data_IF_951505041842
#
_entry.id   IF_951505041842
#
_cell.length_a   1.000
_cell.length_b   1.000
_cell.length_c   1.000
_cell.angle_alpha   90.00
_cell.angle_beta   90.00
_cell.angle_gamma   90.00
#
_symmetry.space_group_name_H-M   'P 1'
#
loop_
_entity.id
_entity.type
_entity.pdbx_description
1 polymer ?
#
# COMPACT_ATOMS: atom_id res chain seq x y z
N UNK A 1 -7.84 1.99 16.83
CA UNK A 1 -6.36 1.61 16.45
C UNK A 1 -5.54 2.51 16.37
N UNK A 2 -6.00 3.82 15.88
CA UNK A 2 -5.31 5.03 16.51
C UNK A 2 -4.42 5.74 17.79
N UNK A 3 -5.34 5.65 18.27
CA UNK A 3 -5.55 5.90 19.61
C UNK A 3 -4.82 4.80 20.71
N UNK A 4 -4.33 3.92 20.42
CA UNK A 4 -3.64 3.14 21.08
C UNK A 4 -2.01 3.14 21.27
N UNK A 5 -1.66 3.47 19.52
CA UNK A 5 -0.18 3.84 18.85
C UNK A 5 0.07 5.31 18.59
N UNK A 6 -0.94 6.43 18.69
CA UNK A 6 -0.71 7.79 18.65
C UNK A 6 -0.93 8.28 19.63
N UNK A 7 0.09 9.13 20.56
CA UNK A 7 0.05 9.84 21.69
C UNK A 7 -1.19 11.05 21.49
N UNK A 8 -2.13 10.88 21.91
CA UNK A 8 -3.36 12.29 21.94
C UNK A 8 -2.90 13.86 22.33
N UNK A 9 -1.63 13.54 22.74
CA UNK A 9 -1.06 15.05 23.39
C UNK A 9 0.06 15.21 22.43
N UNK A 10 0.61 15.10 21.37
CA UNK A 10 1.85 14.97 20.57
C UNK A 10 1.42 15.89 19.68
N UNK A 11 2.39 16.90 18.78
CA UNK A 11 2.23 17.88 18.24
C UNK A 11 1.64 17.43 17.16
N UNK A 12 0.75 18.46 15.84
CA UNK A 12 -0.36 17.80 14.76
C UNK A 12 0.52 17.21 13.79
N UNK A 13 1.90 18.17 13.62
CA UNK A 13 3.14 17.17 12.20
C UNK A 13 3.17 16.14 13.00
N UNK A 14 3.79 15.42 14.38
CA UNK A 14 4.31 14.47 14.48
C UNK A 14 3.15 13.33 14.50
N UNK A 15 2.31 13.67 15.29
CA UNK A 15 1.20 12.78 14.77
C UNK A 15 0.50 12.30 13.23
N UNK A 16 1.42 13.15 12.76
CA UNK A 16 0.50 12.51 10.68
C UNK A 16 1.58 11.82 10.63
N UNK A 17 2.76 12.51 11.03
CA UNK A 17 4.11 11.23 10.50
C UNK A 17 4.06 10.24 11.47
N UNK A 18 3.53 9.87 12.09
CA UNK A 18 3.25 8.66 13.32
C UNK A 18 2.41 7.71 12.12
N UNK A 19 1.24 8.46 11.90
CA UNK A 19 -0.02 8.11 11.13
C UNK A 19 0.97 7.54 10.08
N UNK A 20 1.22 7.91 9.45
CA UNK A 20 1.66 7.58 7.85
C UNK A 20 2.84 6.61 7.77
N UNK A 21 3.46 6.29 9.22
CA UNK A 21 5.18 5.45 9.55
C UNK A 21 4.15 4.11 9.83
N UNK A 22 3.18 4.41 10.87
CA UNK A 22 2.44 2.85 11.00
C UNK A 22 1.46 2.47 9.70
N UNK A 23 0.80 3.39 9.05
CA UNK A 23 0.27 3.15 8.13
C UNK A 23 1.03 2.03 6.81
N UNK A 24 2.71 2.74 6.58
CA UNK A 24 3.65 2.15 6.16
C UNK A 24 3.92 0.80 6.53
N UNK A 25 4.43 1.10 8.03
CA UNK A 25 4.83 -0.39 8.55
C UNK A 25 3.53 -1.12 8.13
N UNK A 26 2.46 -1.35 8.64
CA UNK A 26 1.39 -2.22 8.42
C UNK A 26 1.85 -2.78 7.03
N UNK A 27 1.85 -1.96 5.63
CA UNK A 27 1.55 -2.58 4.63
C UNK A 27 2.56 -3.13 4.05
N UNK A 28 3.86 -2.79 4.44
CA UNK A 28 5.57 -3.45 4.66
C UNK A 28 4.75 -4.79 5.44
N UNK A 29 4.53 -4.78 6.65
CA UNK A 29 4.43 -6.03 7.11
C UNK A 29 3.75 -7.46 6.33
N UNK A 30 2.37 -6.55 5.55
CA UNK A 30 1.16 -7.84 4.80
C UNK A 30 2.24 -8.17 3.43
N UNK A 31 3.25 -7.08 3.02
CA UNK A 31 4.26 -7.74 2.16
C UNK A 31 4.64 -8.65 2.01
N UNK A 32 5.00 -9.22 3.18
CA UNK A 32 5.60 -10.42 3.74
C UNK A 32 4.80 -11.64 3.94
N UNK A 33 3.78 -11.30 3.95
CA UNK A 33 2.79 -12.89 3.80
C UNK A 33 1.89 -13.18 2.26
N UNK A 34 2.30 -14.48 2.08
CA UNK A 34 1.81 -14.90 0.90
C UNK A 34 -0.19 -14.56 0.81
N UNK A 35 -0.63 -14.26 -1.26
CA UNK A 35 -1.35 -13.78 -1.05
C UNK A 35 -2.48 -14.08 -0.28
N UNK A 36 -2.91 -15.31 0.12
CA UNK A 36 -4.04 -16.12 0.64
C UNK A 36 -4.10 -15.99 2.27
N UNK A 37 -2.78 -15.82 2.43
CA UNK A 37 -2.52 -15.12 3.71
C UNK A 37 -3.22 -14.09 4.35
N UNK A 38 -2.67 -13.01 3.32
CA UNK A 38 -2.87 -11.69 3.74
C UNK A 38 -4.75 -11.33 3.26
N UNK A 39 -4.94 -12.21 2.77
CA UNK A 39 -6.46 -12.42 2.38
C UNK A 39 -7.47 -12.50 3.63
N UNK A 40 -7.03 -13.55 4.09
CA UNK A 40 -7.63 -14.29 5.10
C UNK A 40 -7.36 -13.54 6.90
N UNK A 41 -5.99 -13.00 6.44
CA UNK A 41 -5.95 -11.64 7.76
C UNK A 41 -6.46 -10.74 7.66
N UNK A 42 -6.32 -10.32 6.57
CA UNK A 42 -7.43 -8.45 6.28
C UNK A 42 -8.84 -8.93 6.86
N UNK A 43 -9.34 -9.96 6.38
CA UNK A 43 -11.12 -10.44 6.06
C UNK A 43 -11.17 -10.42 7.67
N UNK A 44 -10.61 -11.51 8.75
CA UNK A 44 -10.67 -11.86 9.78
C UNK A 44 -10.33 -11.08 10.97
N UNK A 45 -9.80 -9.97 10.51
CA UNK A 45 -8.85 -9.11 11.50
C UNK A 45 -9.07 -7.63 11.44
N UNK A 46 -9.08 -7.43 10.15
CA UNK A 46 -9.91 -6.05 9.69
C UNK A 46 -11.65 -5.99 9.67
N UNK A 47 -11.75 -6.82 9.02
CA UNK A 47 -13.31 -6.40 8.29
C UNK A 47 -13.89 -7.43 9.20
N UNK A 48 -13.12 -8.10 10.51
CA UNK A 48 -14.28 -9.52 11.34
C UNK A 48 -14.91 -9.83 10.57
N UNK A 49 -14.71 -10.91 9.91
CA UNK A 49 -15.81 -11.60 9.08
C UNK A 49 -15.45 -13.00 9.85
N UNK A 50 -16.50 -13.85 10.24
CA UNK A 50 -16.26 -15.07 10.19
C UNK A 50 -15.01 -16.14 9.42
N UNK A 51 -14.63 -17.41 10.21
CA UNK A 51 -13.77 -18.18 9.02
C UNK A 51 -15.01 -19.25 8.08
N UNK A 52 -15.73 -18.84 8.65
CA UNK A 52 -17.16 -19.63 7.53
C UNK A 52 -17.36 -18.26 6.26
N UNK A 53 -17.59 -17.17 6.62
CA UNK A 53 -17.89 -16.20 5.68
C UNK A 53 -16.54 -16.33 4.50
N UNK A 54 -15.46 -16.26 5.39
CA UNK A 54 -13.65 -16.00 5.21
C UNK A 54 -13.58 -17.48 3.56
N UNK A 55 -14.39 -18.35 4.34
CA UNK A 55 -13.85 -20.16 3.68
C UNK A 55 -14.59 -19.84 1.96
N UNK A 56 -15.95 -19.67 2.38
CA UNK A 56 -17.06 -19.24 1.41
C UNK A 56 -16.57 -18.51 0.47
N UNK A 57 -16.04 -16.96 0.92
CA UNK A 57 -15.49 -15.83 -0.42
C UNK A 57 -14.48 -16.27 -0.90
N UNK A 58 -13.17 -17.23 -0.72
CA UNK A 58 -12.01 -17.28 -0.72
C UNK A 58 -12.12 -19.19 -1.35
N UNK A 59 -13.03 -19.53 -1.07
CA UNK A 59 -13.39 -20.80 -1.98
C UNK A 59 -12.49 -21.98 -1.34
N UNK A 60 -12.19 -21.81 -0.10
CA UNK A 60 -11.59 -22.59 0.47
C UNK A 60 -12.19 -23.15 2.15
N UNK A 61 -11.89 -24.25 2.60
CA UNK A 61 -12.36 -24.78 3.96
C UNK A 61 -11.91 -23.88 4.99
N UNK A 62 -12.81 -24.29 5.96
CA UNK A 62 -12.68 -23.52 7.49
C UNK A 62 -11.28 -23.83 7.85
N UNK A 63 -10.75 -24.87 7.77
CA UNK A 63 -9.49 -25.77 8.24
C UNK A 63 -8.17 -25.01 7.57
N UNK A 64 -8.63 -24.65 6.19
CA UNK A 64 -7.59 -23.94 5.83
C UNK A 64 -7.43 -22.51 6.03
N UNK A 65 -8.43 -21.67 6.83
CA UNK A 65 -8.83 -20.27 6.76
C UNK A 65 -7.76 -20.30 7.80
N UNK A 66 -8.32 -20.94 9.18
CA UNK A 66 -7.66 -21.28 10.34
C UNK A 66 -6.00 -21.39 10.59
N UNK A 67 -5.83 -22.40 9.42
CA UNK A 67 -4.48 -23.16 9.17
C UNK A 67 -3.46 -21.47 8.73
N UNK A 68 -4.40 -20.68 7.50
CA UNK A 68 -3.22 -19.55 7.18
C UNK A 68 -3.96 -18.25 7.73
N UNK A 69 -4.40 -18.25 8.80
CA UNK A 69 -4.39 -16.67 9.75
C UNK A 69 -2.95 -17.22 10.77
N UNK A 70 -3.31 -18.67 11.53
CA UNK A 70 -2.44 -18.78 12.25
C UNK A 70 -0.70 -18.64 11.81
N UNK A 71 -0.66 -19.28 10.51
CA UNK A 71 0.78 -18.87 10.41
C UNK A 71 0.98 -17.48 9.26
N UNK A 72 0.09 -16.41 8.94
CA UNK A 72 0.08 -14.97 8.78
C UNK A 72 0.17 -14.26 10.27
N UNK A 73 -0.17 -14.87 11.52
CA UNK A 73 0.25 -14.25 12.22
C UNK A 73 1.76 -14.46 12.99
N UNK A 74 1.83 -15.57 12.75
CA UNK A 74 3.50 -16.30 13.31
C UNK A 74 4.48 -15.85 12.60
N UNK A 75 3.97 -15.40 10.90
CA UNK A 75 4.80 -14.58 10.24
C UNK A 75 5.10 -13.10 10.51
N UNK A 76 4.53 -12.23 10.88
CA UNK A 76 4.17 -11.14 11.76
C UNK A 76 4.80 -10.70 12.97
N UNK A 77 4.52 -12.38 14.17
CA UNK A 77 5.38 -12.07 15.09
C UNK A 77 6.58 -12.67 15.02
N UNK A 78 7.29 -12.74 14.79
CA UNK A 78 8.69 -12.72 14.31
C UNK A 78 9.63 -12.24 13.97
N UNK A 79 9.30 -10.41 14.41
CA UNK A 79 9.81 -9.11 15.03
C UNK A 79 10.68 -9.00 13.76
N UNK A 80 11.03 -9.72 12.94
CA UNK A 80 12.02 -9.27 11.21
C UNK A 80 11.24 -8.72 10.33
N UNK A 81 9.94 -8.14 10.44
CA UNK A 81 9.52 -7.41 9.53
C UNK A 81 10.06 -5.93 9.99
N UNK A 82 11.60 -5.87 9.77
CA UNK A 82 12.20 -4.43 9.21
C UNK A 82 11.37 -4.34 8.12
N UNK A 83 11.18 -3.28 6.81
CA UNK A 83 11.07 -3.53 5.77
C UNK A 83 12.83 -3.41 5.30
N UNK A 84 12.96 -4.82 5.12
CA UNK A 84 14.03 -5.49 4.30
C UNK A 84 13.82 -4.85 2.73
N UNK A 85 14.45 -4.40 2.37
CA UNK A 85 14.71 -3.89 0.88
C UNK A 85 14.24 -5.23 0.16
N UNK A 86 13.12 -5.78 -0.44
CA UNK A 86 13.59 -6.93 -1.33
C UNK A 86 14.18 -6.53 -2.54
N UNK A 87 14.81 -7.07 -2.52
CA UNK A 87 15.92 -6.57 -3.60
C UNK A 87 14.89 -6.48 -4.71
N UNK A 88 15.13 -5.61 -5.58
CA UNK A 88 13.85 -5.37 -7.18
C UNK A 88 14.82 -6.62 -7.58
N UNK A 89 13.86 -7.33 -8.31
CA UNK A 89 13.94 -7.79 -9.94
C UNK A 89 14.42 -7.28 -10.67
N UNK A 90 15.04 -7.42 -11.82
CA UNK A 90 15.77 -6.34 -12.80
C UNK A 90 14.41 -5.55 -13.75
N UNK A 91 13.39 -6.72 -13.98
CA UNK A 91 12.06 -5.92 -14.32
C UNK A 91 11.62 -5.05 -13.11
N UNK A 92 11.31 -5.37 -11.80
CA UNK A 92 11.03 -4.44 -11.37
C UNK A 92 12.27 -2.91 -10.98
N UNK A 93 12.95 -3.16 -10.98
CA UNK A 93 14.03 -2.06 -11.03
C UNK A 93 13.98 -1.53 -12.29
N UNK A 94 13.57 -2.23 -13.55
CA UNK A 94 13.20 -1.44 -14.79
C UNK A 94 11.52 -0.71 -14.74
N UNK A 95 10.85 -1.38 -13.98
CA UNK A 95 9.74 -0.56 -14.12
C UNK A 95 10.06 1.02 -13.25
N UNK A 96 10.92 0.68 -12.10
CA UNK A 96 10.71 2.27 -11.30
C UNK A 96 11.32 2.88 -12.49
N UNK A 97 12.48 2.63 -13.08
CA UNK A 97 13.51 3.56 -13.74
C UNK A 97 12.27 4.11 -15.15
N UNK A 98 11.78 3.23 -15.36
CA UNK A 98 10.67 3.66 -16.70
C UNK A 98 9.20 4.77 -15.72
N UNK A 99 9.31 4.25 -14.33
CA UNK A 99 8.06 5.17 -14.02
C UNK A 99 8.41 6.60 -13.40
N UNK A 100 9.74 6.81 -12.77
CA UNK A 100 10.62 7.86 -12.82
C UNK A 100 11.19 8.72 -13.78
N UNK A 101 11.54 8.21 -15.38
CA UNK A 101 11.28 8.97 -16.35
C UNK A 101 10.19 9.70 -16.30
N UNK A 102 9.23 8.53 -16.67
CA UNK A 102 7.72 9.34 -16.92
C UNK A 102 7.23 10.37 -16.22
N UNK A 103 8.20 10.21 -15.07
CA UNK A 103 7.19 11.36 -14.01
C UNK A 103 8.07 12.61 -13.94
N UNK A 104 9.23 12.62 -14.47
CA UNK A 104 10.23 13.63 -14.73
C UNK A 104 10.30 14.33 -15.99
N UNK A 105 10.16 13.61 -16.55
CA UNK A 105 9.40 13.91 -17.79
C UNK A 105 8.31 15.04 -18.28
N UNK A 106 7.22 14.65 -16.92
CA UNK A 106 5.99 14.65 -16.99
C UNK A 106 5.35 14.20 -18.41
N UNK A 107 5.39 13.26 -18.72
CA UNK A 107 4.73 12.41 -19.74
C UNK A 107 3.38 11.36 -18.83
N UNK A 108 2.30 12.09 -18.49
CA UNK A 108 1.15 11.60 -17.87
C UNK A 108 0.49 10.84 -18.59
N UNK A 109 0.53 10.20 -20.19
CA UNK A 109 0.26 8.84 -20.74
C UNK A 109 1.18 7.66 -20.82
N UNK A 110 2.86 8.04 -20.64
CA UNK A 110 3.46 7.16 -20.33
C UNK A 110 3.39 7.00 -18.95
N UNK A 111 3.04 7.62 -18.31
CA UNK A 111 3.11 7.62 -16.77
C UNK A 111 1.98 6.67 -16.65
N UNK A 112 0.72 6.79 -16.78
CA UNK A 112 -0.35 6.27 -16.28
C UNK A 112 -0.09 4.99 -16.57
N UNK A 113 0.50 4.63 -18.53
CA UNK A 113 0.63 3.37 -19.36
C UNK A 113 1.34 2.55 -18.45
N UNK A 114 2.25 2.71 -17.25
CA UNK A 114 2.87 1.86 -16.19
C UNK A 114 2.14 1.28 -14.88
N UNK A 115 1.06 1.99 -14.94
CA UNK A 115 0.04 1.31 -13.70
C UNK A 115 -0.89 0.72 -14.14
N UNK A 116 -1.50 0.16 -13.26
CA UNK A 116 -2.57 -0.86 -13.00
C UNK A 116 -4.28 -0.29 -13.44
N UNK A 117 -5.06 -0.80 -14.49
CA UNK A 117 -5.82 0.01 -14.64
C UNK A 117 -7.05 0.38 -13.69
N UNK A 118 -7.02 -0.06 -12.69
CA UNK A 118 -7.48 0.32 -11.45
C UNK A 118 -6.61 1.20 -10.50
N UNK A 119 -5.52 1.46 -10.92
CA UNK A 119 -4.54 2.08 -9.86
C UNK A 119 -4.85 3.50 -8.70
N UNK A 120 -4.93 3.62 -7.94
CA UNK A 120 -5.11 4.03 -6.91
C UNK A 120 -4.44 5.54 -6.64
N UNK A 121 -4.44 6.83 -6.66
CA UNK A 121 -3.65 7.49 -5.97
C UNK A 121 -4.53 8.48 -4.99
N UNK A 122 -3.61 8.27 -3.68
CA UNK A 122 -3.71 9.29 -2.67
C UNK A 122 -2.92 10.32 -2.34
N UNK A 123 -3.17 11.38 -1.84
CA UNK A 123 -2.21 12.59 -1.32
C UNK A 123 -2.32 12.91 0.37
N UNK A 124 -2.34 12.47 0.88
CA UNK A 124 -2.48 13.17 2.43
C UNK A 124 -1.33 14.19 2.57
N UNK A 125 -2.07 15.17 3.07
CA UNK A 125 -2.96 14.98 4.17
C UNK A 125 -4.28 15.59 3.57
N UNK A 126 -4.20 15.49 1.95
CA UNK A 126 -5.26 15.73 1.13
C UNK A 126 -6.46 14.79 1.10
N UNK A 127 -7.72 15.27 1.29
CA UNK A 127 -8.48 13.96 1.25
C UNK A 127 -9.09 13.83 -0.67
N UNK A 128 -7.67 13.85 -1.09
CA UNK A 128 -7.90 13.33 -2.40
C UNK A 128 -7.92 11.90 -2.10
N UNK A 129 -8.75 11.35 -3.26
CA UNK A 129 -8.79 10.05 -3.70
C UNK A 129 -9.16 9.74 -5.22
N UNK A 130 -8.18 9.43 -6.18
CA UNK A 130 -8.28 8.60 -7.46
C UNK A 130 -8.41 7.83 -7.96
N UNK A 131 -9.13 7.35 -8.63
CA UNK A 131 -9.31 5.59 -9.14
C UNK A 131 -8.87 5.46 -10.55
N UNK A 132 -8.41 4.66 -11.45
CA UNK A 132 -8.27 4.82 -12.58
C UNK A 132 -7.21 5.88 -13.18
N UNK A 133 -7.07 5.48 -14.77
CA UNK A 133 -6.02 6.46 -15.30
C UNK A 133 -6.42 7.40 -15.88
N UNK A 134 -7.98 8.04 -16.28
CA UNK A 134 -8.56 8.99 -16.32
C UNK A 134 -8.40 10.14 -15.24
N UNK A 135 -8.75 9.40 -14.25
CA UNK A 135 -8.93 10.50 -13.04
C UNK A 135 -7.29 11.12 -12.18
N UNK A 136 -6.53 9.95 -12.37
CA UNK A 136 -5.20 10.67 -12.22
C UNK A 136 -4.43 11.39 -13.33
N UNK A 137 -4.69 11.34 -14.90
CA UNK A 137 -4.43 11.71 -15.63
C UNK A 137 -5.05 13.40 -15.59
N UNK A 138 -6.29 13.57 -14.81
CA UNK A 138 -6.82 14.67 -15.17
C UNK A 138 -6.25 15.22 -14.01
N UNK A 139 -6.00 14.82 -12.81
CA UNK A 139 -5.43 15.36 -11.83
C UNK A 139 -4.10 16.15 -12.22
N UNK A 140 -3.56 15.55 -12.70
CA UNK A 140 -1.99 15.68 -12.94
C UNK A 140 -1.73 16.75 -14.06
N UNK A 141 -2.49 16.73 -15.16
CA UNK A 141 -2.98 17.77 -16.39
C UNK A 141 -3.59 18.99 -15.37
N UNK A 142 -4.13 18.96 -14.58
CA UNK A 142 -5.05 19.82 -13.72
C UNK A 142 -4.40 20.58 -12.32
N UNK A 143 -4.74 20.44 -11.72
CA UNK A 143 -4.88 20.63 -9.88
C UNK A 143 -3.16 20.32 -9.60
N UNK A 144 -2.81 19.08 -9.97
CA UNK A 144 -1.75 18.43 -9.96
C UNK A 144 -0.48 18.79 -10.66
N UNK A 145 -0.33 20.00 -11.68
CA UNK A 145 0.63 20.57 -12.46
C UNK A 145 1.58 21.32 -12.22
N UNK A 146 1.48 21.48 -10.77
CA UNK A 146 2.72 22.01 -9.76
C UNK A 146 3.89 20.91 -9.31
N UNK A 147 3.75 19.57 -10.10
CA UNK A 147 4.87 18.76 -9.85
C UNK A 147 5.37 18.91 -11.11
N UNK A 148 4.86 19.63 -12.50
CA UNK A 148 6.16 19.77 -13.33
C UNK A 148 7.35 20.23 -13.27
N UNK A 149 8.37 19.39 -13.22
CA UNK A 149 9.87 20.15 -13.49
C UNK A 149 10.03 19.00 -11.99
N UNK A 150 9.65 18.44 -11.27
CA UNK A 150 10.06 17.47 -9.86
C UNK A 150 11.28 16.74 -10.74
N UNK A 151 12.33 16.69 -9.39
CA UNK A 151 12.83 15.64 -9.76
C UNK A 151 13.19 14.49 -8.43
N UNK A 152 13.56 13.22 -8.81
CA UNK A 152 13.56 12.38 -7.85
C UNK A 152 14.89 12.82 -7.05
N UNK A 153 15.26 12.67 -6.02
CA UNK A 153 16.04 13.25 -5.06
C UNK A 153 16.57 11.59 -4.46
N UNK A 154 17.10 10.77 -4.68
CA UNK A 154 17.90 9.78 -3.90
C UNK A 154 18.31 10.21 -2.66
N UNK A 155 17.25 9.07 -1.59
CA UNK A 155 17.66 9.34 -0.38
C UNK A 155 18.87 8.46 -0.07
#
# INVERSE_FOLDING_TARGET
PDGWAIPADGDPEEQAILRESIRLAFVAALQHLPPRQRAVLLLTQVLNWSAAEVAESLDMSVAAVNSALQRARATLAGGNVKPAPRALTDAQADLVRRYVEAFEQYDIPALTALMHEDATISMPPYDLWLQGHDAIAAWMLGRGAGCRGSRLVPT
#
